data_IF_689965721234
#
_entry.id   IF_689965721234
#
_cell.length_a   1.000
_cell.length_b   1.000
_cell.length_c   1.000
_cell.angle_alpha   90.00
_cell.angle_beta   90.00
_cell.angle_gamma   90.00
#
_symmetry.space_group_name_H-M   'P 1'
#
loop_
_entity.id
_entity.type
_entity.pdbx_description
1 polymer ?
#
# COMPACT_ATOMS: atom_id res chain seq x y z
N UNK A 1 1.76 38.12 -20.58
CA UNK A 1 0.74 38.43 -20.60
C UNK A 1 -0.04 37.25 -20.42
N UNK A 2 -0.29 36.40 -19.74
CA UNK A 2 -0.17 34.62 -19.83
C UNK A 2 -1.40 34.34 -18.57
N UNK A 3 -2.09 35.20 -17.44
CA UNK A 3 -2.50 35.45 -17.03
C UNK A 3 -4.69 35.68 -17.11
N UNK A 4 -5.20 35.97 -18.25
CA UNK A 4 -6.26 36.12 -18.33
C UNK A 4 -7.07 35.60 -18.81
N UNK A 5 -6.72 33.76 -19.07
CA UNK A 5 -7.30 32.49 -19.42
C UNK A 5 -8.61 32.09 -18.56
N UNK A 6 -7.88 32.04 -17.36
CA UNK A 6 -8.35 31.76 -16.21
C UNK A 6 -9.49 32.15 -14.91
N UNK A 7 -9.58 33.51 -15.48
CA UNK A 7 -10.40 34.58 -14.74
C UNK A 7 -12.00 34.38 -15.78
N UNK A 8 -11.77 33.93 -17.12
CA UNK A 8 -13.03 33.64 -17.78
C UNK A 8 -13.80 32.04 -17.63
N UNK A 9 -12.92 31.36 -17.18
CA UNK A 9 -13.61 30.30 -16.75
C UNK A 9 -14.15 30.04 -15.30
N UNK A 10 -15.40 29.17 -15.51
CA UNK A 10 -16.39 29.04 -14.20
C UNK A 10 -14.94 28.41 -13.21
N UNK A 11 -15.07 28.69 -11.95
CA UNK A 11 -14.15 27.82 -10.74
C UNK A 11 -14.37 26.76 -11.11
N UNK A 12 -16.38 26.05 -11.05
CA UNK A 12 -16.07 24.32 -11.43
C UNK A 12 -14.86 23.66 -11.92
N UNK A 13 -13.98 24.31 -13.03
CA UNK A 13 -13.47 23.63 -14.40
C UNK A 13 -11.93 23.65 -13.41
N UNK A 14 -11.26 24.71 -12.52
CA UNK A 14 -9.97 24.72 -12.23
C UNK A 14 -10.09 24.36 -10.88
N UNK A 15 -11.36 24.85 -9.88
CA UNK A 15 -11.06 24.69 -8.56
C UNK A 15 -11.53 23.77 -8.27
N UNK A 16 -10.68 23.40 -7.35
CA UNK A 16 -10.34 21.70 -6.62
C UNK A 16 -11.82 21.49 -6.12
N UNK A 17 -12.35 22.40 -5.26
CA UNK A 17 -13.22 22.45 -4.33
C UNK A 17 -14.56 21.72 -5.04
N UNK A 18 -14.47 22.07 -6.11
CA UNK A 18 -16.01 21.30 -7.27
C UNK A 18 -15.58 19.81 -8.44
N UNK A 19 -14.31 19.37 -7.81
CA UNK A 19 -14.65 17.93 -8.06
C UNK A 19 -14.94 16.79 -7.34
N UNK A 20 -16.08 15.77 -7.94
CA UNK A 20 -16.64 15.21 -7.01
C UNK A 20 -15.64 14.47 -7.03
N UNK A 21 -15.02 13.94 -5.51
CA UNK A 21 -14.06 12.58 -5.95
C UNK A 21 -13.90 12.73 -4.07
N UNK A 22 -13.11 11.28 -3.95
CA UNK A 22 -12.18 11.52 -2.62
C UNK A 22 -10.82 12.07 -3.40
N UNK A 23 -10.48 13.33 -2.60
CA UNK A 23 -9.80 14.08 -2.63
C UNK A 23 -8.28 13.22 -1.81
N UNK A 24 -7.50 12.77 -2.84
CA UNK A 24 -6.43 12.31 -2.45
C UNK A 24 -5.06 12.66 -1.70
N UNK A 25 -5.67 14.23 -2.18
CA UNK A 25 -4.05 15.58 -1.92
C UNK A 25 -3.83 16.01 -0.48
N UNK A 26 -5.02 16.43 -0.31
CA UNK A 26 -5.26 17.12 0.70
C UNK A 26 -4.92 16.57 2.40
N UNK A 27 -4.76 15.51 2.22
CA UNK A 27 -4.20 14.75 3.34
C UNK A 27 -2.96 13.69 3.99
N UNK A 28 -2.17 14.43 2.76
CA UNK A 28 -0.58 13.97 2.58
C UNK A 28 -0.28 14.56 3.60
N UNK A 29 -0.26 15.62 4.12
CA UNK A 29 0.44 16.16 4.89
C UNK A 29 0.00 15.33 6.70
N UNK A 30 -1.10 14.63 6.74
CA UNK A 30 -1.44 13.96 7.36
C UNK A 30 -0.92 12.33 7.41
N UNK A 31 0.00 12.17 6.01
CA UNK A 31 0.14 11.01 6.04
C UNK A 31 1.67 11.00 6.24
N UNK A 32 2.69 12.44 5.74
CA UNK A 32 4.03 12.77 6.16
C UNK A 32 4.02 12.84 7.96
N UNK A 33 2.90 13.23 8.60
CA UNK A 33 2.84 13.87 9.91
C UNK A 33 2.51 12.37 10.77
N UNK A 34 1.69 11.98 10.10
CA UNK A 34 1.32 10.21 10.83
C UNK A 34 2.35 9.49 11.24
N UNK A 35 2.97 9.28 9.80
CA UNK A 35 4.17 8.57 9.76
C UNK A 35 6.05 8.71 10.45
N UNK A 36 6.02 10.24 10.50
CA UNK A 36 6.41 11.20 11.00
C UNK A 36 7.16 10.70 12.70
N UNK A 37 5.42 10.85 13.13
CA UNK A 37 4.83 10.61 14.81
C UNK A 37 5.35 9.40 15.33
N UNK A 38 5.12 8.20 14.08
CA UNK A 38 4.99 7.16 14.29
C UNK A 38 6.74 6.21 14.88
N UNK A 39 7.42 6.92 13.70
CA UNK A 39 8.61 6.84 13.63
C UNK A 39 9.44 7.46 14.98
N UNK A 40 9.17 8.29 15.17
CA UNK A 40 9.98 9.25 16.59
C UNK A 40 10.62 8.14 16.97
N UNK A 41 9.91 7.60 18.16
CA UNK A 41 10.58 6.34 19.27
C UNK A 41 11.51 5.69 18.58
N UNK A 42 10.92 4.81 17.06
CA UNK A 42 11.74 3.92 16.21
C UNK A 42 13.40 4.76 15.69
N UNK A 43 13.18 5.83 15.76
CA UNK A 43 14.89 6.22 15.03
C UNK A 43 16.02 6.11 15.86
N UNK A 44 15.37 6.07 17.62
CA UNK A 44 16.46 6.07 18.66
C UNK A 44 16.76 4.68 18.51
N UNK A 45 16.41 2.92 17.53
CA UNK A 45 17.03 1.92 17.69
C UNK A 45 17.75 1.93 16.47
N UNK A 46 18.37 0.26 17.13
CA UNK A 46 19.13 -0.04 15.21
C UNK A 46 18.40 -0.02 14.44
N UNK A 47 19.04 0.10 13.47
CA UNK A 47 18.62 0.09 12.12
C UNK A 47 17.50 -0.81 11.54
N UNK A 48 18.28 -2.21 12.25
CA UNK A 48 17.64 -3.53 12.11
C UNK A 48 16.10 -3.65 13.11
N UNK A 49 15.87 -3.44 14.33
CA UNK A 49 14.73 -2.85 14.85
C UNK A 49 14.10 -1.75 14.46
N UNK A 50 14.75 -1.17 14.16
CA UNK A 50 13.86 0.79 13.45
C UNK A 50 13.01 -0.03 12.14
N UNK A 51 13.23 -0.88 11.41
CA UNK A 51 12.93 -1.66 10.05
C UNK A 51 12.18 -2.59 10.21
N UNK A 52 12.09 -3.59 11.61
CA UNK A 52 11.59 -4.37 12.23
C UNK A 52 10.00 -4.07 12.55
N UNK A 53 9.91 -2.49 13.42
CA UNK A 53 9.10 -1.32 13.55
C UNK A 53 8.03 -1.12 12.56
N UNK A 54 8.55 -0.85 11.56
CA UNK A 54 7.84 -0.09 10.05
C UNK A 54 7.02 -1.24 9.71
N UNK A 55 8.10 -2.47 9.26
CA UNK A 55 7.43 -4.22 8.96
C UNK A 55 6.05 -4.11 10.03
N UNK A 56 5.85 -4.17 10.97
CA UNK A 56 4.96 -4.46 11.94
C UNK A 56 3.48 -3.73 11.17
N UNK A 57 3.97 -2.44 11.40
CA UNK A 57 2.66 -1.40 11.40
C UNK A 57 2.27 -1.28 9.84
N UNK A 58 2.92 -1.57 9.29
CA UNK A 58 2.33 -1.70 7.32
C UNK A 58 1.87 -2.98 7.47
N UNK A 59 2.07 -4.07 7.94
CA UNK A 59 1.38 -5.35 8.22
C UNK A 59 0.03 -4.98 9.25
N UNK A 60 0.03 -4.53 10.05
CA UNK A 60 -1.34 -3.87 11.25
C UNK A 60 -2.44 -3.13 9.95
N UNK A 61 -1.48 -2.10 9.20
CA UNK A 61 -2.56 -0.91 8.67
C UNK A 61 -3.05 -2.18 7.51
N UNK A 62 -2.36 -2.83 6.84
CA UNK A 62 -2.64 -3.85 5.95
C UNK A 62 -3.89 -4.82 6.53
N UNK A 63 -3.80 -5.59 8.08
CA UNK A 63 -4.82 -5.88 8.39
C UNK A 63 -5.78 -5.84 8.35
N UNK A 64 -6.24 -4.76 8.91
CA UNK A 64 -7.37 -3.46 9.43
C UNK A 64 -8.26 -3.24 7.50
N UNK A 65 -7.34 -2.77 7.04
CA UNK A 65 -7.66 -2.44 5.46
C UNK A 65 -8.45 -3.90 4.88
N UNK A 66 -7.57 -5.09 5.10
CA UNK A 66 -8.38 -6.21 4.92
C UNK A 66 -9.33 -6.75 5.65
N UNK A 67 -9.66 -6.24 7.16
CA UNK A 67 -11.07 -6.33 7.76
C UNK A 67 -11.95 -5.61 7.18
N UNK A 68 -11.98 -4.86 6.65
CA UNK A 68 -12.58 -3.98 5.93
C UNK A 68 -13.20 -4.42 4.67
N UNK A 69 -12.05 -4.86 3.93
CA UNK A 69 -12.67 -5.91 2.28
C UNK A 69 -13.53 -7.20 2.86
N UNK A 70 -12.67 -7.55 3.75
CA UNK A 70 -13.35 -9.12 3.96
C UNK A 70 -14.71 -8.69 3.93
N UNK A 71 -15.04 -7.69 5.27
CA UNK A 71 -16.19 -7.69 5.51
C UNK A 71 -17.45 -6.91 4.04
N UNK A 72 -17.26 -6.57 3.38
CA UNK A 72 -17.41 -6.07 2.05
C UNK A 72 -17.71 -7.29 0.94
N UNK A 73 -16.29 -8.08 0.45
CA UNK A 73 -16.23 -8.68 -0.50
C UNK A 73 -16.43 -10.09 -0.50
N UNK A 74 -16.15 -10.33 1.21
CA UNK A 74 -15.87 -11.88 1.59
C UNK A 74 -14.63 -12.52 1.40
N UNK A 75 -13.34 -11.94 0.78
CA UNK A 75 -12.23 -12.17 0.31
C UNK A 75 -11.19 -11.64 0.92
N UNK A 76 -10.31 -12.79 1.68
CA UNK A 76 -9.68 -13.08 2.38
C UNK A 76 -7.85 -12.41 1.60
N UNK A 77 -7.37 -12.56 0.45
CA UNK A 77 -6.62 -12.45 -0.42
C UNK A 77 -7.09 -10.92 -1.08
N UNK A 78 -6.17 -10.27 -1.46
CA UNK A 78 -6.29 -9.16 -3.01
C UNK A 78 -6.00 -10.27 -4.39
N UNK A 79 -6.72 -9.91 -5.42
CA UNK A 79 -6.65 -10.27 -6.72
C UNK A 79 -5.32 -10.38 -7.15
N UNK A 80 -3.97 -9.17 -6.77
CA UNK A 80 -3.15 -9.42 -7.27
C UNK A 80 -2.12 -10.33 -6.49
N UNK A 81 -2.46 -10.69 -5.26
CA UNK A 81 -1.94 -11.50 -4.39
C UNK A 81 -2.14 -12.87 -4.94
N UNK A 82 -3.21 -13.12 -5.15
CA UNK A 82 -3.93 -14.47 -5.62
C UNK A 82 -3.33 -14.68 -6.93
N UNK A 83 -3.00 -13.85 -8.11
CA UNK A 83 -2.47 -13.78 -9.41
C UNK A 83 -1.04 -14.74 -8.99
N UNK A 84 -0.41 -13.82 -8.15
CA UNK A 84 1.61 -13.74 -8.06
C UNK A 84 1.38 -15.22 -7.04
N UNK A 85 0.14 -15.71 -6.35
CA UNK A 85 0.65 -16.99 -6.06
C UNK A 85 -0.13 -18.27 -6.32
N UNK A 86 -0.64 -17.98 -7.68
CA UNK A 86 -1.20 -19.25 -8.35
C UNK A 86 0.12 -18.94 -8.72
N UNK A 87 0.80 -18.34 -10.05
CA UNK A 87 1.97 -18.68 -10.64
C UNK A 87 3.08 -18.87 -10.21
N UNK A 88 3.43 -18.62 -8.50
CA UNK A 88 4.36 -19.55 -7.84
C UNK A 88 3.93 -20.97 -7.75
N UNK A 89 3.07 -21.04 -7.51
CA UNK A 89 2.18 -22.88 -7.36
C UNK A 89 2.44 -23.16 -8.55
N UNK A 90 2.29 -22.73 -10.14
CA UNK A 90 2.25 -23.32 -11.08
C UNK A 90 4.12 -23.54 -11.00
N UNK A 91 5.01 -22.72 -10.84
CA UNK A 91 5.97 -22.71 -11.27
C UNK A 91 6.39 -23.67 -10.36
N UNK A 92 6.16 -23.75 -8.63
CA UNK A 92 7.28 -24.83 -8.01
C UNK A 92 6.39 -26.37 -8.44
N UNK A 93 5.01 -26.68 -9.47
CA UNK A 93 5.14 -28.17 -9.62
C UNK A 93 5.78 -28.51 -10.47
N UNK A 94 6.49 -27.37 -11.87
CA UNK A 94 7.27 -27.59 -12.81
C UNK A 94 8.70 -27.95 -12.35
N UNK A 95 8.90 -27.56 -11.07
CA UNK A 95 10.14 -28.07 -10.37
C UNK A 95 10.22 -29.45 -9.85
N UNK A 96 10.93 -30.71 -10.36
CA UNK A 96 11.11 -31.66 -9.56
C UNK A 96 11.92 -31.80 -8.32
N UNK A 97 11.64 -31.96 -7.18
CA UNK A 97 12.42 -32.03 -6.65
C UNK A 97 13.07 -33.65 -6.37
N UNK A 98 14.53 -33.33 -6.65
CA UNK A 98 14.99 -34.53 -6.57
C UNK A 98 16.08 -34.40 -5.11
N UNK A 99 15.96 -35.57 -3.90
CA UNK A 99 16.77 -35.29 -3.13
C UNK A 99 18.39 -35.91 -3.43
N UNK A 100 19.12 -35.08 -3.32
CA UNK A 100 20.78 -35.05 -3.00
C UNK A 100 21.08 -36.00 -2.87
N UNK A 101 20.84 -36.94 -2.04
CA UNK A 101 21.29 -37.70 -0.97
C UNK A 101 20.52 -39.31 -1.89
N UNK A 102 21.01 -39.55 -3.14
CA UNK A 102 20.50 -41.14 -3.25
C UNK A 102 21.40 -42.13 -3.01
N UNK A 103 21.30 -42.36 -1.91
CA UNK A 103 22.28 -43.65 -0.93
C UNK A 103 22.51 -45.27 -2.17
N UNK A 104 23.49 -44.68 -2.92
CA UNK A 104 23.84 -46.01 -3.39
C UNK A 104 24.45 -46.93 -3.03
#
# INVERSE_FOLDING_TARGET
MTGSRLSSMSSKYWADSYFPGNRLGHRTSNVAESFNSYILEARSLPVHAMMERIRLQLMLLRTERLKDKLRKDGKRITETAAKVLAKSVTLAREYIVIPANRDE
#
